data_IF_673104890180
#
_entry.id   IF_673104890180
#
_cell.length_a   1.000
_cell.length_b   1.000
_cell.length_c   1.000
_cell.angle_alpha   90.00
_cell.angle_beta   90.00
_cell.angle_gamma   90.00
#
_symmetry.space_group_name_H-M   'P 1'
#
loop_
_entity.id
_entity.type
_entity.pdbx_description
1 polymer ?
#
# COMPACT_ATOMS: atom_id res chain seq x y z
N UNK A 1 6.56 32.22 41.84
CA UNK A 1 7.02 32.37 40.60
C UNK A 1 8.08 31.10 39.82
N UNK A 2 8.33 29.99 40.32
CA UNK A 2 8.75 28.89 40.10
C UNK A 2 7.97 27.71 39.26
N UNK A 3 6.96 27.86 39.96
CA UNK A 3 5.90 26.92 38.95
C UNK A 3 5.56 27.15 37.83
N UNK A 4 5.42 28.44 37.43
CA UNK A 4 5.12 28.67 36.22
C UNK A 4 5.96 28.79 35.22
N UNK A 5 7.44 28.46 35.53
CA UNK A 5 8.76 28.46 34.70
C UNK A 5 9.08 27.41 34.44
N UNK A 6 8.75 26.29 35.42
CA UNK A 6 9.00 24.69 35.07
C UNK A 6 7.78 24.13 33.80
N UNK A 7 6.51 24.59 34.39
CA UNK A 7 5.24 24.23 32.97
C UNK A 7 5.97 24.83 31.88
N UNK A 8 6.33 25.69 31.72
CA UNK A 8 6.98 26.58 30.46
C UNK A 8 8.16 25.78 29.46
N UNK A 9 8.86 25.63 30.19
CA UNK A 9 9.94 24.62 30.04
C UNK A 9 9.69 23.29 29.36
N UNK A 10 8.81 23.15 29.95
CA UNK A 10 8.44 21.62 30.02
C UNK A 10 7.56 21.36 28.77
N UNK A 11 6.63 22.70 28.40
CA UNK A 11 5.90 22.76 27.04
C UNK A 11 6.79 23.07 26.00
N UNK A 12 8.07 23.64 25.83
CA UNK A 12 8.81 24.20 24.81
C UNK A 12 9.74 22.87 25.04
N UNK A 13 10.19 21.97 25.82
CA UNK A 13 11.03 20.55 25.91
C UNK A 13 9.74 18.81 25.10
N UNK A 14 8.30 19.60 25.42
CA UNK A 14 7.30 18.60 24.61
C UNK A 14 7.07 19.16 23.05
N UNK A 15 7.34 20.53 22.66
CA UNK A 15 7.44 21.16 21.40
C UNK A 15 8.46 20.54 20.42
N UNK A 16 10.03 20.95 21.13
CA UNK A 16 10.64 20.62 20.50
C UNK A 16 11.11 18.77 19.95
N UNK A 17 10.42 17.97 21.48
CA UNK A 17 10.91 16.60 20.76
C UNK A 17 10.10 16.13 19.88
N UNK A 18 8.56 16.88 19.82
CA UNK A 18 7.38 16.60 18.90
C UNK A 18 7.91 17.10 17.13
N UNK A 19 8.99 18.54 17.48
CA UNK A 19 9.22 18.79 16.07
C UNK A 19 10.33 17.86 15.41
N UNK A 20 11.03 17.37 16.47
CA UNK A 20 12.40 16.29 16.20
C UNK A 20 11.63 14.92 15.40
N UNK A 21 10.65 14.77 16.45
CA UNK A 21 10.27 13.23 15.98
C UNK A 21 9.52 13.42 14.88
N UNK A 22 9.09 14.71 14.04
CA UNK A 22 8.22 14.98 12.92
C UNK A 22 9.42 15.56 11.76
N UNK A 23 10.37 15.99 12.22
CA UNK A 23 11.86 15.71 11.12
C UNK A 23 12.17 14.48 10.96
N UNK A 24 12.30 13.80 12.09
CA UNK A 24 12.64 12.46 12.02
C UNK A 24 11.73 11.75 11.10
N UNK A 25 10.63 11.96 10.94
CA UNK A 25 9.88 11.16 10.09
C UNK A 25 9.63 11.39 8.84
N UNK A 26 10.10 12.53 8.22
CA UNK A 26 10.28 13.39 7.13
C UNK A 26 11.44 13.01 6.63
N UNK A 27 12.63 12.66 7.37
CA UNK A 27 13.54 12.28 6.67
C UNK A 27 13.42 10.22 6.02
N UNK A 28 13.13 9.84 6.25
CA UNK A 28 12.63 8.54 5.83
C UNK A 28 11.38 8.01 5.06
N UNK A 29 11.38 9.14 4.06
CA UNK A 29 10.34 9.59 3.26
C UNK A 29 10.72 8.76 2.08
N UNK A 30 10.87 7.67 1.18
CA UNK A 30 11.09 7.56 -0.65
C UNK A 30 9.84 8.45 -0.93
N UNK A 31 10.32 9.22 -1.72
CA UNK A 31 9.80 10.25 -3.33
C UNK A 31 9.53 9.47 -4.09
N UNK A 32 8.19 9.08 -4.42
CA UNK A 32 7.90 8.20 -5.74
C UNK A 32 7.95 9.15 -6.83
N UNK A 33 8.28 8.37 -8.46
CA UNK A 33 7.98 9.56 -9.53
C UNK A 33 6.52 9.19 -9.47
N UNK A 34 6.79 10.91 -10.19
CA UNK A 34 4.94 11.22 -10.48
C UNK A 34 4.20 10.50 -11.18
N UNK A 35 3.00 10.19 -10.98
CA UNK A 35 2.44 9.09 -11.70
C UNK A 35 1.72 9.59 -13.06
N UNK A 36 1.71 8.96 -14.32
CA UNK A 36 1.82 9.31 -14.88
C UNK A 36 0.23 9.36 -15.59
N UNK A 37 -0.71 10.05 -16.20
CA UNK A 37 -2.56 10.28 -16.30
C UNK A 37 -2.57 9.81 -17.94
N UNK A 38 -1.75 9.80 -18.45
CA UNK A 38 -1.73 9.16 -20.21
C UNK A 38 -1.14 7.80 -20.42
N UNK A 39 -1.54 6.74 -20.71
CA UNK A 39 -1.02 5.33 -21.13
C UNK A 39 -1.35 5.30 -22.36
N UNK A 40 -0.80 4.15 -23.08
CA UNK A 40 -0.88 3.49 -24.92
C UNK A 40 -2.22 2.71 -24.90
N UNK A 41 -2.53 1.76 -23.74
CA UNK A 41 -3.36 1.04 -23.56
C UNK A 41 -4.48 1.36 -23.18
N UNK A 42 -5.15 1.12 -23.96
CA UNK A 42 -7.13 2.00 -23.44
C UNK A 42 -7.69 1.20 -22.25
N UNK A 43 -8.67 1.49 -21.65
CA UNK A 43 -9.55 0.56 -20.45
C UNK A 43 -10.10 -0.44 -21.51
N UNK A 44 -10.63 -0.43 -22.62
CA UNK A 44 -11.29 -1.56 -23.35
C UNK A 44 -10.62 -2.36 -23.62
N UNK A 45 -9.01 -2.35 -24.05
CA UNK A 45 -8.12 -3.05 -24.06
C UNK A 45 -7.37 -4.10 -22.89
N UNK A 46 -7.09 -3.42 -21.95
CA UNK A 46 -6.81 -3.12 -20.32
C UNK A 46 -7.81 -4.18 -20.04
N UNK A 47 -9.58 -4.03 -20.05
CA UNK A 47 -10.34 -4.78 -19.78
C UNK A 47 -10.26 -6.11 -20.18
N UNK A 48 -10.54 -6.10 -21.88
CA UNK A 48 -10.37 -6.97 -22.72
C UNK A 48 -9.16 -7.97 -22.27
N UNK A 49 -8.04 -7.50 -22.50
CA UNK A 49 -6.75 -8.52 -21.93
C UNK A 49 -6.21 -9.10 -20.68
N UNK A 50 -7.06 -8.33 -19.35
CA UNK A 50 -6.78 -9.08 -17.98
C UNK A 50 -6.65 -9.86 -17.22
N UNK A 51 -5.74 -10.77 -17.01
CA UNK A 51 -5.87 -11.98 -16.32
C UNK A 51 -5.40 -12.45 -15.14
N UNK A 52 -5.35 -12.86 -14.22
CA UNK A 52 -4.67 -13.61 -13.21
C UNK A 52 -3.15 -14.77 -13.46
N UNK A 53 -2.73 -13.81 -13.31
CA UNK A 53 -1.08 -14.42 -13.71
C UNK A 53 -0.53 -14.67 -12.74
N UNK A 54 0.25 -15.96 -12.60
CA UNK A 54 1.02 -16.43 -11.23
C UNK A 54 2.63 -16.90 -11.64
N UNK A 55 3.17 -15.95 -12.99
CA UNK A 55 4.54 -16.60 -13.30
C UNK A 55 4.81 -15.16 -13.62
N UNK A 56 5.94 -14.98 -13.57
CA UNK A 56 7.21 -13.75 -13.08
C UNK A 56 8.39 -13.96 -13.60
N UNK A 57 9.00 -13.15 -14.61
CA UNK A 57 10.38 -12.87 -15.14
C UNK A 57 11.43 -12.15 -13.71
N UNK A 58 12.42 -12.37 -13.93
CA UNK A 58 13.48 -12.45 -12.25
C UNK A 58 13.74 -11.01 -13.13
N UNK A 59 13.04 -10.17 -13.46
CA UNK A 59 13.50 -8.89 -13.71
C UNK A 59 12.96 -8.43 -12.70
N UNK A 60 14.15 -6.73 -12.23
CA UNK A 60 13.34 -5.81 -11.49
C UNK A 60 12.45 -4.65 -11.83
N UNK A 61 11.05 -4.01 -11.28
CA UNK A 61 10.37 -3.44 -11.30
C UNK A 61 11.37 -2.10 -11.46
N UNK A 62 10.90 -1.17 -12.09
CA UNK A 62 11.15 0.32 -11.88
C UNK A 62 10.86 0.81 -11.22
N UNK A 63 10.79 1.72 -10.37
CA UNK A 63 10.26 3.06 -9.45
C UNK A 63 8.96 3.30 -10.10
N UNK A 64 8.96 3.67 -11.07
CA UNK A 64 7.73 3.93 -11.90
C UNK A 64 6.96 3.18 -12.33
N UNK A 65 7.28 1.76 -12.42
CA UNK A 65 6.25 0.39 -12.05
C UNK A 65 5.39 0.50 -10.58
N UNK A 66 6.38 1.27 -9.70
CA UNK A 66 5.36 1.10 -8.24
C UNK A 66 4.94 2.27 -8.27
N UNK A 67 5.20 3.76 -8.42
CA UNK A 67 4.46 4.63 -7.85
C UNK A 67 3.14 4.52 -8.95
N UNK A 68 3.43 3.67 -10.03
CA UNK A 68 1.72 3.71 -10.97
C UNK A 68 1.01 2.50 -10.58
N UNK A 69 1.30 1.35 -9.95
CA UNK A 69 0.52 0.65 -9.28
C UNK A 69 -0.24 1.31 -8.09
N UNK A 70 0.40 2.16 -7.22
CA UNK A 70 0.76 2.21 -5.65
C UNK A 70 -0.44 3.73 -6.10
N UNK A 71 -0.17 4.50 -7.02
CA UNK A 71 -1.65 5.65 -7.77
C UNK A 71 -2.68 5.28 -8.14
N UNK A 72 -2.34 3.59 -9.02
CA UNK A 72 -3.88 3.07 -9.22
C UNK A 72 -4.92 2.66 -8.01
N UNK A 73 -3.79 2.22 -7.28
CA UNK A 73 -5.02 2.01 -6.13
C UNK A 73 -5.44 2.52 -5.33
N UNK A 74 -4.66 3.88 -4.82
CA UNK A 74 -5.24 4.73 -3.80
C UNK A 74 -4.74 6.18 -4.02
N UNK A 75 -3.82 6.13 -5.45
CA UNK A 75 -3.51 7.36 -5.46
C UNK A 75 -4.38 9.11 -5.45
N UNK A 76 -3.46 10.56 -5.43
CA UNK A 76 -5.13 11.63 -4.90
C UNK A 76 -5.05 11.66 -6.81
N UNK A 77 -6.59 11.84 -6.88
CA UNK A 77 -7.15 12.42 -7.98
C UNK A 77 -7.62 13.69 -8.51
N UNK A 78 -7.38 14.56 -7.45
CA UNK A 78 -8.32 15.76 -7.94
C UNK A 78 -7.43 17.08 -7.16
N UNK A 79 -7.82 18.45 -7.77
CA UNK A 79 -7.15 19.21 -7.52
C UNK A 79 -7.15 20.02 -6.05
N UNK A 80 -8.31 19.34 -4.78
CA UNK A 80 -8.21 19.45 -3.67
C UNK A 80 -7.31 18.37 -2.51
N UNK A 81 -6.89 17.14 -2.93
CA UNK A 81 -5.83 16.16 -2.45
C UNK A 81 -7.14 15.35 -1.75
N UNK A 82 -8.70 15.43 -1.88
CA UNK A 82 -9.55 14.67 -1.33
C UNK A 82 -10.12 13.58 -2.33
N UNK A 83 -9.97 13.28 -3.58
CA UNK A 83 -10.36 12.27 -4.13
C UNK A 83 -9.17 11.36 -4.40
N UNK A 84 -9.73 10.19 -4.61
CA UNK A 84 -8.33 9.22 -4.76
C UNK A 84 -8.96 8.07 -5.97
N UNK A 85 -8.49 7.53 -6.76
CA UNK A 85 -7.97 6.58 -7.78
C UNK A 85 -9.39 5.28 -7.45
N UNK A 86 -9.28 5.11 -6.74
CA UNK A 86 -10.61 4.00 -6.40
C UNK A 86 -11.50 4.81 -5.08
N UNK A 87 -13.29 4.42 -5.37
CA UNK A 87 -14.12 4.99 -5.26
C UNK A 87 -14.48 4.19 -3.33
N UNK A 88 -14.63 5.50 -2.91
CA UNK A 88 -15.22 4.84 -1.14
C UNK A 88 -15.88 5.04 -0.43
N UNK A 89 -16.94 4.58 0.27
CA UNK A 89 -18.20 4.81 0.73
C UNK A 89 -18.27 6.44 1.40
N UNK A 90 -18.75 7.09 1.26
CA UNK A 90 -18.54 8.45 1.92
C UNK A 90 -17.08 9.16 2.11
N UNK A 91 -15.98 8.85 1.43
CA UNK A 91 -14.52 9.41 1.00
C UNK A 91 -13.98 9.14 2.55
N UNK A 92 -14.68 7.59 3.42
CA UNK A 92 -13.98 7.42 4.60
C UNK A 92 -12.31 6.92 4.43
N UNK A 93 -12.49 6.41 2.82
CA UNK A 93 -10.64 5.71 2.65
C UNK A 93 -10.12 5.13 3.94
N UNK A 94 -11.16 3.94 4.01
CA UNK A 94 -10.43 2.66 4.69
C UNK A 94 -9.01 1.79 4.94
N UNK A 95 -8.77 1.73 3.33
CA UNK A 95 -7.62 1.54 3.04
C UNK A 95 -6.15 1.85 3.02
N UNK A 96 -5.44 0.91 3.62
CA UNK A 96 -3.78 0.77 3.80
C UNK A 96 -3.21 0.10 2.30
N UNK A 97 -1.85 0.63 2.09
CA UNK A 97 -1.23 -0.45 0.86
C UNK A 97 0.16 -0.47 1.56
N UNK A 98 0.29 -1.15 1.68
CA UNK A 98 1.99 -1.81 2.16
C UNK A 98 2.36 -2.64 0.65
N UNK A 99 3.35 -2.61 0.46
CA UNK A 99 4.71 -2.87 -0.09
C UNK A 99 5.69 -4.18 0.35
N UNK A 100 5.78 -5.42 0.04
CA UNK A 100 6.66 -6.06 0.07
C UNK A 100 7.63 -5.95 -0.85
N UNK A 101 8.94 -5.90 -0.97
CA UNK A 101 9.71 -5.90 -1.97
C UNK A 101 10.81 -6.90 -1.70
N UNK A 102 10.99 -7.92 -2.64
CA UNK A 102 11.73 -9.16 -2.76
C UNK A 102 13.51 -8.31 -2.92
N UNK A 103 14.24 -9.37 -2.80
CA UNK A 103 15.88 -9.07 -2.99
C UNK A 103 15.93 -8.81 -4.41
N UNK A 104 15.93 -7.79 -4.79
CA UNK A 104 16.55 -7.05 -5.99
C UNK A 104 15.27 -7.24 -6.83
N UNK A 105 14.07 -6.90 -6.49
CA UNK A 105 12.75 -6.94 -6.96
C UNK A 105 12.64 -5.49 -8.10
N UNK A 106 13.15 -4.95 -7.09
CA UNK A 106 13.14 -2.96 -7.55
C UNK A 106 14.02 -2.36 -7.64
N UNK A 107 14.24 -1.22 -8.75
CA UNK A 107 15.31 -0.68 -9.34
C UNK A 107 14.97 0.64 -8.29
N UNK A 108 16.21 0.27 -6.83
CA UNK A 108 16.24 2.05 -5.99
C UNK A 108 15.55 1.66 -4.68
N UNK A 109 14.83 0.39 -4.80
CA UNK A 109 14.36 0.44 -3.25
C UNK A 109 14.81 -1.09 -2.96
N UNK A 110 15.45 -1.13 -1.13
CA UNK A 110 16.07 -2.37 -1.13
C UNK A 110 14.43 -2.90 -0.91
N UNK A 111 15.13 -4.76 -0.14
CA UNK A 111 14.50 -5.30 -0.08
C UNK A 111 13.73 -5.51 1.29
N UNK A 112 12.70 -5.88 1.64
CA UNK A 112 11.49 -5.02 2.99
C UNK A 112 10.40 -4.65 2.67
N UNK A 113 9.46 -4.07 3.63
CA UNK A 113 8.48 -3.66 3.91
C UNK A 113 8.35 -2.34 3.55
N UNK A 114 7.11 -1.82 3.19
CA UNK A 114 7.30 -0.14 2.86
C UNK A 114 5.70 -0.29 3.13
N UNK A 115 5.19 1.06 3.66
CA UNK A 115 3.86 1.74 4.19
C UNK A 115 3.81 3.07 2.89
N UNK A 116 2.81 2.76 1.71
CA UNK A 116 2.15 3.91 0.95
C UNK A 116 1.96 5.11 1.55
N UNK A 117 1.93 6.28 1.53
CA UNK A 117 1.18 7.76 2.06
C UNK A 117 0.78 8.20 0.34
N UNK A 118 -0.57 8.21 0.33
CA UNK A 118 -0.74 8.90 -0.95
C UNK A 118 -0.56 10.40 -1.09
N UNK A 119 -1.04 11.30 0.16
CA UNK A 119 -1.02 12.17 0.09
C UNK A 119 0.11 12.87 -0.46
N UNK A 120 1.46 12.20 -0.09
CA UNK A 120 2.85 13.10 -0.41
C UNK A 120 3.83 11.90 -1.06
N UNK A 121 2.67 11.00 -2.21
CA UNK A 121 2.97 9.74 -3.14
C UNK A 121 4.41 9.33 -2.59
N UNK A 122 4.25 8.88 -1.38
CA UNK A 122 5.50 8.96 -0.85
C UNK A 122 5.62 7.18 -0.36
N UNK A 123 6.68 6.63 -0.17
CA UNK A 123 6.58 5.17 0.84
C UNK A 123 7.59 5.54 1.71
N UNK A 124 7.41 4.82 3.28
CA UNK A 124 8.18 4.63 4.25
C UNK A 124 8.46 3.23 4.89
N UNK A 125 9.74 2.71 4.98
CA UNK A 125 10.13 1.68 4.96
C UNK A 125 9.85 1.22 6.47
N UNK A 126 9.27 0.27 6.81
CA UNK A 126 8.64 0.10 7.89
C UNK A 126 9.83 -1.71 8.61
N UNK A 127 10.07 -1.82 7.69
CA UNK A 127 11.09 -3.33 8.43
C UNK A 127 12.22 -3.23 6.65
N UNK A 128 13.18 -4.02 6.85
CA UNK A 128 14.14 -4.16 6.11
C UNK A 128 14.69 -5.47 5.28
N UNK A 129 13.79 -6.44 5.77
CA UNK A 129 13.96 -7.53 5.85
C UNK A 129 12.73 -8.17 4.48
N UNK A 130 13.53 -9.40 3.59
CA UNK A 130 13.04 -9.53 2.63
C UNK A 130 11.96 -10.50 3.25
N UNK A 131 10.62 -10.41 2.85
CA UNK A 131 9.42 -11.62 3.74
C UNK A 131 8.36 -12.49 2.98
N UNK A 132 9.49 -12.43 1.46
CA UNK A 132 8.65 -12.87 0.65
C UNK A 132 8.56 -14.13 0.79
N UNK A 133 9.08 -15.35 1.07
CA UNK A 133 9.06 -16.60 1.35
C UNK A 133 8.09 -17.26 2.37
N UNK A 134 8.62 -16.01 3.87
CA UNK A 134 7.12 -15.83 5.19
C UNK A 134 6.11 -15.89 4.43
N UNK A 135 5.78 -14.61 3.87
CA UNK A 135 4.51 -14.48 2.74
C UNK A 135 3.73 -15.28 2.38
N UNK A 136 4.53 -15.79 1.28
CA UNK A 136 3.92 -17.19 0.66
C UNK A 136 3.54 -18.34 1.58
N UNK A 137 4.07 -18.84 2.66
CA UNK A 137 3.64 -19.51 3.47
C UNK A 137 2.53 -19.20 4.41
N UNK A 138 2.60 -18.22 4.65
CA UNK A 138 1.33 -17.44 5.45
C UNK A 138 -0.07 -17.32 4.31
N UNK A 139 0.49 -17.55 3.00
CA UNK A 139 -0.40 -17.53 1.87
C UNK A 139 -0.71 -19.03 1.48
N UNK A 140 -0.67 -19.84 2.44
CA UNK A 140 -0.71 -21.36 2.22
C UNK A 140 -0.05 -22.03 1.17
N UNK A 141 1.04 -21.70 1.12
CA UNK A 141 2.23 -22.21 0.34
C UNK A 141 2.61 -21.79 -1.14
N UNK A 142 1.37 -20.69 -1.46
CA UNK A 142 1.29 -20.38 -2.59
C UNK A 142 2.93 -19.69 -3.44
N UNK A 143 3.50 -20.51 -3.95
CA UNK A 143 4.72 -20.35 -4.51
C UNK A 143 5.22 -19.15 -5.41
N UNK A 144 4.21 -18.35 -6.09
CA UNK A 144 3.99 -17.17 -6.58
C UNK A 144 3.89 -15.98 -6.01
N UNK A 145 3.36 -16.37 -5.03
CA UNK A 145 3.83 -14.90 -3.97
C UNK A 145 5.17 -14.70 -3.73
N UNK A 146 6.12 -15.72 -3.43
CA UNK A 146 7.42 -15.77 -3.33
C UNK A 146 8.50 -15.65 -4.20
N UNK A 147 7.72 -15.42 -5.86
CA UNK A 147 8.53 -15.63 -6.82
C UNK A 147 8.40 -14.58 -7.36
N UNK A 148 7.23 -13.35 -7.15
CA UNK A 148 7.17 -12.14 -7.19
C UNK A 148 7.97 -11.05 -6.79
N UNK A 149 8.53 -10.21 -7.80
CA UNK A 149 9.41 -9.14 -7.20
C UNK A 149 9.07 -8.24 -6.24
N UNK A 150 7.65 -7.94 -6.25
CA UNK A 150 6.88 -7.34 -5.15
C UNK A 150 5.58 -7.79 -4.88
N UNK A 151 5.10 -7.64 -3.59
CA UNK A 151 3.87 -7.96 -3.55
C UNK A 151 2.70 -6.67 -2.77
N UNK A 152 1.80 -5.97 -3.23
CA UNK A 152 0.69 -5.02 -2.77
C UNK A 152 -0.12 -5.86 -1.77
N UNK A 153 0.16 -5.22 -0.30
CA UNK A 153 -0.88 -6.18 0.60
C UNK A 153 -2.04 -4.74 1.37
N UNK A 154 -3.37 -5.01 0.74
CA UNK A 154 -4.06 -4.24 1.27
C UNK A 154 -4.89 -4.54 2.39
N UNK A 155 -4.77 -3.70 3.42
CA UNK A 155 -5.26 -3.40 4.75
C UNK A 155 -6.20 -2.48 5.24
N UNK A 156 -7.27 -3.05 5.80
CA UNK A 156 -8.24 -2.09 6.12
C UNK A 156 -8.69 -2.07 7.87
N UNK A 157 -8.89 -0.61 8.08
CA UNK A 157 -8.94 -0.17 9.09
C UNK A 157 -10.91 -0.01 8.92
N UNK A 158 -11.46 -1.17 9.41
CA UNK A 158 -12.89 -0.74 9.08
C UNK A 158 -13.78 0.31 10.22
N UNK A 159 -13.02 0.61 11.19
CA UNK A 159 -13.69 1.69 11.89
C UNK A 159 -14.01 2.62 11.52
N UNK A 160 -12.86 3.04 10.46
CA UNK A 160 -12.99 4.30 8.98
C UNK A 160 -14.65 4.62 8.65
N UNK A 161 -15.11 3.23 8.20
CA UNK A 161 -16.21 3.29 7.66
C UNK A 161 -17.53 2.63 8.68
N UNK A 162 -17.34 2.03 9.35
CA UNK A 162 -18.45 1.21 10.42
C UNK A 162 -18.85 2.31 11.33
N UNK A 163 -17.82 3.60 11.54
CA UNK A 163 -17.95 4.93 12.31
C UNK A 163 -19.27 5.48 12.11
N UNK A 164 -18.88 5.63 10.67
CA UNK A 164 -20.46 6.54 9.45
C UNK A 164 -21.37 5.21 9.75
N UNK A 165 -21.24 4.37 8.95
CA UNK A 165 -22.28 3.23 8.45
C UNK A 165 -22.69 2.49 9.37
N UNK A 166 -22.02 2.10 10.76
CA UNK A 166 -22.61 1.08 11.65
C UNK A 166 -22.23 -0.29 10.60
N UNK A 167 -22.52 -1.78 10.79
CA UNK A 167 -22.43 -2.86 10.67
C UNK A 167 -22.26 -2.83 9.28
N UNK A 168 -22.58 -2.19 8.24
CA UNK A 168 -22.94 -2.43 7.15
C UNK A 168 -21.65 -1.31 6.44
N UNK A 169 -21.01 -1.21 7.22
CA UNK A 169 -19.55 -0.42 6.53
C UNK A 169 -18.55 -1.69 6.14
N UNK A 170 -18.65 -2.34 7.06
CA UNK A 170 -17.79 -4.11 6.84
C UNK A 170 -18.26 -3.83 5.30
N UNK A 171 -19.09 -4.46 4.96
CA UNK A 171 -19.64 -4.61 3.13
C UNK A 171 -18.80 -3.43 2.17
N UNK A 172 -19.11 -2.30 3.11
CA UNK A 172 -18.80 -1.12 1.96
C UNK A 172 -16.98 -1.26 1.52
N UNK A 173 -16.31 -1.44 3.10
CA UNK A 173 -15.03 -2.02 3.03
C UNK A 173 -14.60 -3.64 1.69
N UNK A 174 -15.22 -3.79 1.88
CA UNK A 174 -14.69 -5.04 1.28
C UNK A 174 -14.82 -4.54 -0.74
N UNK A 175 -16.31 -4.10 -0.89
CA UNK A 175 -16.45 -3.42 -2.57
C UNK A 175 -15.18 -2.39 -2.53
N UNK A 176 -15.05 -1.26 -1.54
CA UNK A 176 -13.44 -0.55 -1.94
C UNK A 176 -12.51 -1.40 -2.06
N UNK A 177 -11.87 -2.78 -1.05
CA UNK A 177 -10.96 -3.52 -1.84
C UNK A 177 -11.20 -4.19 -2.69
N UNK A 178 -12.21 -4.23 -3.52
CA UNK A 178 -12.38 -4.93 -4.76
C UNK A 178 -12.11 -3.73 -5.85
N UNK A 179 -12.32 -2.47 -5.65
CA UNK A 179 -12.23 -1.08 -6.58
C UNK A 179 -10.77 -0.90 -6.84
N UNK A 180 -10.42 -1.34 -5.51
CA UNK A 180 -8.89 -1.08 -5.61
C UNK A 180 -7.90 -2.16 -6.31
N UNK A 181 -8.68 -3.86 -6.33
CA UNK A 181 -7.89 -4.47 -6.67
C UNK A 181 -8.11 -4.68 -8.03
N UNK A 182 -8.96 -4.23 -8.50
CA UNK A 182 -9.44 -4.58 -9.92
C UNK A 182 -8.65 -3.12 -10.72
N UNK A 183 -8.48 -1.50 -10.06
CA UNK A 183 -7.74 -0.44 -10.82
C UNK A 183 -5.94 -1.10 -11.02
N UNK A 184 -5.83 -1.59 -9.61
CA UNK A 184 -4.46 -2.41 -9.70
C UNK A 184 -4.17 -3.57 -11.17
N UNK A 185 -4.99 -4.37 -11.35
CA UNK A 185 -5.12 -5.22 -12.17
C UNK A 185 -5.01 -4.65 -13.67
N UNK A 186 -5.95 -2.90 -14.18
CA UNK A 186 -6.17 -2.89 -15.46
C UNK A 186 -5.13 -2.10 -15.27
N UNK A 187 -4.10 -1.40 -14.46
CA UNK A 187 -2.78 -0.89 -14.59
C UNK A 187 -1.74 -1.93 -14.73
N UNK A 188 -1.44 -3.00 -14.02
CA UNK A 188 -0.73 -3.88 -14.22
C UNK A 188 -1.02 -4.26 -15.48
N UNK A 189 -1.95 -4.48 -16.50
CA UNK A 189 -2.09 -4.78 -18.08
C UNK A 189 -1.66 -3.83 -18.77
N UNK A 190 -1.79 -2.67 -18.65
CA UNK A 190 -1.49 -1.27 -18.83
C UNK A 190 0.07 -1.38 -19.26
N UNK A 191 0.95 -1.67 -18.11
CA UNK A 191 2.24 -1.71 -17.96
C UNK A 191 2.77 -2.65 -18.44
N UNK A 192 2.31 -3.75 -18.92
CA UNK A 192 2.89 -5.28 -19.38
C UNK A 192 3.41 -5.94 -18.27
N UNK A 193 2.75 -6.13 -16.91
CA UNK A 193 2.76 -6.23 -15.86
C UNK A 193 1.58 -7.62 -15.91
N UNK A 194 2.38 -8.91 -14.35
CA UNK A 194 1.18 -9.85 -14.48
C UNK A 194 1.01 -9.42 -12.96
N UNK A 195 0.05 -9.72 -12.26
CA UNK A 195 -0.49 -9.58 -11.36
C UNK A 195 -2.10 -10.80 -10.93
N UNK A 196 -2.20 -11.04 -9.55
CA UNK A 196 -3.45 -11.61 -9.07
C UNK A 196 -4.01 -11.12 -7.77
N UNK A 197 -5.23 -11.51 -7.44
CA UNK A 197 -5.30 -10.88 -6.19
C UNK A 197 -5.44 -12.09 -5.66
N UNK A 198 -4.95 -12.08 -4.19
CA UNK A 198 -5.27 -13.52 -3.33
C UNK A 198 -5.75 -13.21 -2.01
N UNK A 199 -7.02 -13.88 -1.79
CA UNK A 199 -7.88 -13.96 -0.84
C UNK A 199 -7.47 -15.02 0.25
N UNK A 200 -6.82 -16.01 0.14
CA UNK A 200 -6.72 -17.16 0.85
C UNK A 200 -5.58 -17.27 1.06
N UNK A 201 -5.51 -16.76 2.60
CA UNK A 201 -3.68 -16.64 3.69
C UNK A 201 -4.59 -16.68 5.09
N UNK A 202 -3.44 -16.94 5.65
CA UNK A 202 -3.62 -16.94 7.60
C UNK A 202 -3.27 -15.59 7.20
N UNK A 203 -4.23 -14.40 7.95
CA UNK A 203 -4.62 -13.01 8.41
C UNK A 203 -3.87 -12.46 9.28
N UNK A 204 -3.43 -13.80 10.72
CA UNK A 204 -2.59 -13.38 11.66
C UNK A 204 -1.48 -13.25 11.36
N UNK A 205 -0.43 -14.55 10.75
CA UNK A 205 0.54 -14.16 10.20
C UNK A 205 1.29 -13.20 9.00
N UNK A 206 0.45 -13.05 8.33
CA UNK A 206 0.65 -11.90 7.55
C UNK A 206 0.68 -10.32 8.00
N UNK A 207 -0.23 -9.92 9.27
CA UNK A 207 -0.49 -9.19 9.67
C UNK A 207 1.02 -8.93 10.76
N UNK A 208 1.45 -10.28 11.59
CA UNK A 208 2.87 -9.96 12.05
C UNK A 208 3.80 -9.67 11.16
N UNK A 209 4.19 -10.38 9.64
CA UNK A 209 5.29 -10.00 9.16
C UNK A 209 5.30 -8.71 8.63
N UNK A 210 3.94 -7.92 8.69
CA UNK A 210 3.90 -6.64 8.33
C UNK A 210 4.15 -5.36 9.65
N UNK A 211 3.93 -6.03 10.63
CA UNK A 211 4.35 -5.24 11.75
C UNK A 211 2.80 -4.44 11.50
N UNK A 212 1.64 -5.06 11.39
CA UNK A 212 0.19 -4.05 11.66
C UNK A 212 -0.09 -4.51 13.05
N UNK A 213 -1.11 -3.42 13.31
CA UNK A 213 -2.20 -3.16 14.15
C UNK A 213 -2.99 -4.30 14.50
N UNK A 214 -3.35 -5.06 15.26
CA UNK A 214 -4.59 -5.76 15.32
C UNK A 214 -5.91 -5.35 15.29
N UNK A 215 -6.05 -4.25 15.02
CA UNK A 215 -7.16 -3.40 14.88
C UNK A 215 -7.45 -3.50 13.29
N UNK A 216 -6.52 -3.72 12.77
CA UNK A 216 -6.12 -3.28 11.35
C UNK A 216 -6.53 -5.11 10.28
N UNK A 217 -7.24 -4.85 9.39
CA UNK A 217 -7.56 -7.00 8.38
C UNK A 217 -6.71 -6.68 7.27
N UNK A 218 -5.77 -7.53 7.18
CA UNK A 218 -5.66 -7.79 5.92
C UNK A 218 -6.34 -8.47 5.18
N UNK A 219 -7.08 -8.00 3.36
CA UNK A 219 -7.82 -8.76 3.10
C UNK A 219 -7.43 -8.76 1.19
N UNK A 220 -6.50 -8.44 0.62
CA UNK A 220 -5.52 -9.01 -0.09
C UNK A 220 -4.09 -8.74 -0.70
N UNK A 221 -3.39 -9.95 -0.66
CA UNK A 221 -2.13 -10.03 -1.34
C UNK A 221 -2.59 -10.02 -2.63
N UNK A 222 -1.25 -9.08 -3.39
CA UNK A 222 -1.22 -9.27 -4.81
C UNK A 222 0.03 -8.87 -5.29
N UNK A 223 0.46 -10.19 -5.84
CA UNK A 223 1.98 -9.76 -6.28
C UNK A 223 2.10 -9.27 -7.45
N UNK A 224 3.24 -9.19 -8.06
CA UNK A 224 3.32 -7.98 -9.19
C UNK A 224 4.51 -8.48 -9.83
N UNK A 225 4.78 -8.27 -11.52
CA UNK A 225 6.13 -8.78 -11.63
C UNK A 225 5.96 -8.81 -13.40
N UNK A 226 7.07 -8.73 -14.24
CA UNK A 226 6.97 -8.93 -15.57
C UNK A 226 6.77 -10.22 -16.00
#
# INVERSE_FOLDING_TARGET
MHVAALKALASICAGLAAWNAAMANEENMIQLPEPRKEGKVSVEEAIANRRSRRQYKTEALTQQHIAQLLWSAQGITGDKGKKRSAPSAGATYPMYLYLAVGDNGTEGLSAGVYRYFPAEHSLKQIENKDIHDDLSQAALGQKFVASAPINLVLIADYKKTTGRYGSRGRRYVHMEAGHISQNVYLQAEALGLSTTAVGAFDKDKVSRLLGINAALEVLYIMPAGK
#
